data_IF_497592891362
#
_entry.id   IF_497592891362
#
_cell.length_a   1.000
_cell.length_b   1.000
_cell.length_c   1.000
_cell.angle_alpha   90.00
_cell.angle_beta   90.00
_cell.angle_gamma   90.00
#
_symmetry.space_group_name_H-M   'P 1'
#
loop_
_entity.id
_entity.type
_entity.pdbx_description
1 polymer ?
#
# COMPACT_ATOMS: atom_id res chain seq x y z
N UNK A 1 25.51 11.81 36.44
CA UNK A 1 24.37 11.41 36.40
C UNK A 1 23.45 11.84 35.00
N UNK A 2 23.67 13.09 35.11
CA UNK A 2 23.09 13.84 33.70
C UNK A 2 22.96 13.16 31.99
N UNK A 3 24.99 13.03 31.68
CA UNK A 3 25.48 12.63 30.65
C UNK A 3 24.68 11.21 30.52
N UNK A 4 25.11 10.25 31.41
CA UNK A 4 24.72 9.03 31.25
C UNK A 4 22.49 8.66 31.16
N UNK A 5 21.89 10.04 31.60
CA UNK A 5 20.62 10.31 30.78
C UNK A 5 20.77 10.69 29.75
N UNK A 6 21.23 11.45 29.33
CA UNK A 6 21.20 11.68 27.88
C UNK A 6 21.65 10.54 26.99
N UNK A 7 22.84 9.95 27.20
CA UNK A 7 23.14 8.42 26.25
C UNK A 7 22.29 7.40 26.43
N UNK A 8 21.48 7.07 27.45
CA UNK A 8 20.41 6.37 28.25
C UNK A 8 19.09 6.46 27.19
N UNK A 9 18.81 8.01 26.87
CA UNK A 9 17.50 8.27 26.13
C UNK A 9 17.67 8.20 24.73
N UNK A 10 18.75 8.55 23.99
CA UNK A 10 19.72 8.29 23.06
C UNK A 10 19.75 6.75 22.35
N UNK A 11 20.09 6.17 23.43
CA UNK A 11 20.27 5.03 23.02
C UNK A 11 18.80 4.11 23.08
N UNK A 12 17.76 4.31 23.82
CA UNK A 12 16.71 3.71 24.01
C UNK A 12 15.56 4.13 22.26
N UNK A 13 15.83 5.63 21.56
CA UNK A 13 15.49 6.18 20.90
C UNK A 13 15.97 5.16 19.22
N UNK A 14 16.95 5.23 19.46
CA UNK A 14 17.72 4.14 18.73
C UNK A 14 16.88 2.76 18.41
N UNK A 15 16.71 1.96 19.58
CA UNK A 15 16.57 0.45 19.66
C UNK A 15 15.37 0.60 18.90
N UNK A 16 14.22 2.02 19.67
CA UNK A 16 12.66 2.40 18.53
C UNK A 16 12.96 2.74 17.27
N UNK A 17 13.66 3.13 16.92
CA UNK A 17 14.22 3.60 15.50
C UNK A 17 14.10 1.83 14.80
N UNK A 18 15.22 1.25 15.18
CA UNK A 18 15.29 -0.24 14.46
C UNK A 18 14.04 -1.01 14.27
N UNK A 19 13.47 -1.26 15.58
CA UNK A 19 12.24 -2.32 16.05
C UNK A 19 11.25 -1.49 14.54
N UNK A 20 11.15 -0.26 14.70
CA UNK A 20 10.15 -0.22 14.01
C UNK A 20 10.48 -0.14 12.06
N UNK A 21 11.54 0.10 11.63
CA UNK A 21 12.40 0.11 10.94
C UNK A 21 12.07 -1.45 10.10
N UNK A 22 12.02 -2.15 11.37
CA UNK A 22 12.08 -4.03 11.21
C UNK A 22 10.75 -4.66 10.97
N UNK A 23 9.75 -4.01 11.91
CA UNK A 23 8.29 -4.20 11.48
C UNK A 23 7.86 -3.67 10.35
N UNK A 24 8.58 -2.38 9.73
CA UNK A 24 7.64 -2.16 8.44
C UNK A 24 8.24 -2.93 7.03
N UNK A 25 9.55 -3.14 7.43
CA UNK A 25 10.27 -3.86 6.24
C UNK A 25 9.82 -5.66 6.49
N UNK A 26 9.09 -5.99 7.44
CA UNK A 26 8.52 -7.55 7.87
C UNK A 26 7.10 -7.03 7.05
N UNK A 27 6.17 -6.24 7.35
CA UNK A 27 5.05 -6.01 6.97
C UNK A 27 5.09 -5.69 5.83
N UNK A 28 5.88 -4.72 4.58
CA UNK A 28 6.16 -4.77 3.75
C UNK A 28 6.34 -5.62 2.43
N UNK A 29 7.13 -6.75 2.99
CA UNK A 29 7.48 -8.09 2.78
C UNK A 29 6.40 -9.16 2.43
N UNK A 30 5.21 -9.16 3.51
CA UNK A 30 4.67 -9.97 3.43
C UNK A 30 3.28 -9.94 2.35
N UNK A 31 3.93 -10.07 1.57
CA UNK A 31 2.51 -9.98 0.32
C UNK A 31 1.38 -11.03 0.21
N UNK A 32 0.13 -10.66 0.57
CA UNK A 32 -0.85 -11.77 0.25
C UNK A 32 -1.88 -11.38 -1.16
N UNK A 33 -2.20 -12.44 -1.86
CA UNK A 33 -3.12 -12.58 -2.85
C UNK A 33 -4.44 -12.34 -2.04
N UNK A 34 -5.22 -11.33 -2.62
CA UNK A 34 -6.43 -10.39 -2.26
C UNK A 34 -7.63 -10.60 -3.87
N UNK A 35 -6.81 -10.73 -4.90
CA UNK A 35 -8.06 -11.02 -6.21
C UNK A 35 -7.09 -11.75 -6.87
N UNK A 36 -7.64 -11.91 -7.91
CA UNK A 36 -6.94 -12.91 -8.93
C UNK A 36 -8.55 -13.08 -10.07
N UNK A 37 -8.01 -12.55 -11.46
CA UNK A 37 -9.17 -12.35 -12.21
C UNK A 37 -8.86 -11.63 -13.66
N UNK A 38 -9.67 -11.99 -14.56
CA UNK A 38 -9.76 -10.94 -15.97
C UNK A 38 -10.00 -9.77 -15.94
N UNK A 39 -9.21 -8.25 -15.73
CA UNK A 39 -9.45 -7.27 -15.49
C UNK A 39 -10.22 -6.56 -16.43
N UNK A 40 -11.87 -6.07 -16.36
CA UNK A 40 -13.01 -5.73 -16.81
C UNK A 40 -12.53 -4.18 -17.17
N UNK A 41 -12.42 -3.64 -16.06
CA UNK A 41 -12.55 -1.76 -15.74
C UNK A 41 -12.03 -1.25 -14.38
N UNK A 42 -11.08 -0.22 -14.41
CA UNK A 42 -10.91 0.27 -13.35
C UNK A 42 -11.44 1.83 -13.28
N UNK A 43 -12.30 1.88 -12.18
CA UNK A 43 -13.12 2.99 -12.01
C UNK A 43 -11.82 3.89 -10.92
N UNK A 44 -10.98 4.79 -11.43
CA UNK A 44 -10.79 5.69 -10.28
C UNK A 44 -11.78 6.94 -9.76
N UNK A 45 -11.94 6.86 -7.81
CA UNK A 45 -12.91 8.08 -7.37
C UNK A 45 -11.69 9.04 -7.13
N UNK A 46 -11.67 9.76 -8.42
CA UNK A 46 -10.98 11.23 -7.78
C UNK A 46 -11.26 11.38 -6.28
N UNK A 47 -10.45 11.95 -5.36
CA UNK A 47 -10.89 12.41 -3.87
C UNK A 47 -11.44 13.65 -4.75
N UNK A 48 -12.43 14.51 -3.88
CA UNK A 48 -12.73 15.49 -3.75
C UNK A 48 -11.89 16.95 -3.85
N UNK A 49 -11.88 17.68 -4.76
CA UNK A 49 -10.83 18.43 -4.86
C UNK A 49 -10.69 19.36 -3.86
N UNK A 50 -9.97 19.29 -2.69
CA UNK A 50 -9.13 19.54 -1.51
C UNK A 50 -8.70 21.27 -2.05
N UNK A 51 -9.54 22.07 -1.34
CA UNK A 51 -9.12 23.66 -0.70
C UNK A 51 -7.91 23.24 -0.28
N UNK A 52 -7.02 24.40 -0.39
CA UNK A 52 -5.42 24.46 -0.41
C UNK A 52 -5.04 24.03 1.08
N UNK A 53 -4.10 23.17 1.01
CA UNK A 53 -3.51 22.50 2.25
C UNK A 53 -3.37 20.78 1.59
N UNK A 54 -1.82 20.46 1.44
CA UNK A 54 -1.12 19.97 1.27
C UNK A 54 -1.20 18.27 1.92
N UNK A 55 -1.76 17.66 1.66
CA UNK A 55 -1.62 16.30 1.74
C UNK A 55 -2.31 15.05 0.63
N UNK A 56 -0.92 14.79 -0.27
CA UNK A 56 -1.43 14.01 -1.41
C UNK A 56 -2.17 12.62 -1.18
N UNK A 57 -3.42 12.45 -0.56
CA UNK A 57 -4.23 11.38 -0.45
C UNK A 57 -4.05 10.67 -1.60
N UNK A 58 -3.02 9.21 -1.79
CA UNK A 58 -3.12 8.91 -3.06
C UNK A 58 -4.56 8.08 -3.57
N UNK A 59 -4.77 8.13 -4.84
CA UNK A 59 -5.63 8.00 -5.72
C UNK A 59 -6.38 6.20 -5.71
N UNK A 60 -7.79 6.32 -5.23
CA UNK A 60 -8.33 5.04 -4.79
C UNK A 60 -9.32 5.11 -6.37
N UNK A 61 -8.71 3.73 -6.70
CA UNK A 61 -9.46 3.12 -7.44
C UNK A 61 -10.09 1.72 -7.24
N UNK A 62 -11.48 1.30 -7.85
CA UNK A 62 -11.88 0.27 -7.74
C UNK A 62 -11.25 -0.66 -9.28
N UNK A 63 -10.44 -1.72 -8.68
CA UNK A 63 -10.98 -2.53 -9.94
C UNK A 63 -11.74 -3.37 -10.33
N UNK A 64 -12.35 -3.67 -11.39
CA UNK A 64 -13.95 -4.81 -11.59
C UNK A 64 -13.14 -5.37 -12.20
N UNK A 65 -13.82 -7.07 -12.33
CA UNK A 65 -13.26 -8.37 -12.86
C UNK A 65 -14.55 -8.64 -13.60
N UNK A 66 -13.91 -9.59 -14.80
CA UNK A 66 -15.04 -10.25 -15.28
C UNK A 66 -15.94 -10.84 -15.14
N UNK A 67 -15.68 -11.68 -13.83
CA UNK A 67 -16.91 -12.17 -13.00
C UNK A 67 -17.74 -11.52 -12.24
N UNK A 68 -17.57 -10.10 -12.28
CA UNK A 68 -18.30 -9.00 -11.28
C UNK A 68 -17.72 -8.58 -9.87
N UNK A 69 -16.44 -9.73 -9.65
CA UNK A 69 -16.06 -9.28 -8.34
C UNK A 69 -15.50 -7.56 -8.32
N UNK A 70 -15.11 -7.15 -7.69
CA UNK A 70 -14.02 -5.91 -7.45
C UNK A 70 -13.21 -5.66 -5.72
N UNK A 71 -12.11 -4.96 -6.06
CA UNK A 71 -11.34 -5.02 -5.27
C UNK A 71 -10.78 -3.55 -5.32
N UNK A 72 -11.07 -3.23 -4.06
CA UNK A 72 -10.14 -2.07 -4.10
C UNK A 72 -8.53 -1.41 -3.89
N UNK A 73 -8.05 -0.62 -4.90
CA UNK A 73 -6.59 -0.58 -5.48
C UNK A 73 -6.20 0.79 -4.81
N UNK A 74 -5.23 0.95 -4.33
CA UNK A 74 -4.15 2.36 -4.26
C UNK A 74 -3.36 2.63 -5.28
N UNK A 75 -2.92 3.73 -5.42
CA UNK A 75 -1.83 4.15 -6.28
C UNK A 75 -1.71 3.24 -7.60
N UNK A 76 -1.96 2.33 -8.41
CA UNK A 76 -1.92 1.61 -8.92
C UNK A 76 -1.50 1.81 -10.54
N UNK A 77 -0.92 1.21 -11.29
CA UNK A 77 -0.57 1.59 -12.48
C UNK A 77 -1.22 0.06 -13.59
N UNK A 78 -2.63 0.94 -14.03
CA UNK A 78 -3.71 0.38 -14.98
C UNK A 78 -2.81 -0.43 -15.85
N UNK A 79 -3.11 -2.28 -15.99
CA UNK A 79 -2.81 -2.99 -17.15
C UNK A 79 -4.12 -2.38 -18.13
N UNK A 80 -3.70 -3.03 -19.14
CA UNK A 80 -4.70 -2.94 -20.15
C UNK A 80 -6.20 -3.83 -19.80
N UNK A 81 -7.57 -3.41 -20.16
CA UNK A 81 -8.26 -4.44 -20.30
C UNK A 81 -8.45 -5.24 -20.79
N UNK A 82 -8.56 -6.30 -20.25
CA UNK A 82 -8.82 -8.30 -20.89
C UNK A 82 -7.93 -8.79 -20.06
N UNK A 83 -6.45 -8.00 -19.07
CA UNK A 83 -5.32 -8.98 -18.37
C UNK A 83 -6.23 -9.73 -17.67
N UNK A 84 -5.75 -10.74 -17.68
CA UNK A 84 -5.34 -11.64 -16.45
C UNK A 84 -3.99 -10.77 -15.32
N UNK A 85 -4.70 -10.81 -14.25
CA UNK A 85 -4.05 -9.88 -13.09
C UNK A 85 -4.67 -10.80 -11.59
N UNK A 86 -3.21 -10.53 -11.06
CA UNK A 86 -3.26 -11.18 -9.47
C UNK A 86 -2.79 -9.76 -8.78
N UNK A 87 -3.78 -9.24 -7.46
CA UNK A 87 -3.46 -8.42 -7.19
C UNK A 87 -3.55 -8.76 -5.50
N UNK A 88 -2.00 -8.10 -5.02
CA UNK A 88 -1.70 -8.20 -4.07
C UNK A 88 -1.80 -7.17 -2.87
N UNK A 89 -1.48 -7.86 -1.73
CA UNK A 89 -1.69 -6.80 -0.57
C UNK A 89 -0.66 -6.91 0.61
N UNK A 90 -0.05 -5.85 1.20
CA UNK A 90 1.20 -5.94 2.09
C UNK A 90 0.41 -5.44 3.18
N UNK A 91 1.29 -5.73 4.72
CA UNK A 91 0.53 -5.32 6.09
C UNK A 91 0.82 -4.19 5.96
N UNK A 92 1.02 -2.93 5.04
CA UNK A 92 1.36 -1.69 5.39
C UNK A 92 0.15 -1.17 4.38
N UNK A 93 -0.73 -1.85 3.68
CA UNK A 93 -1.80 -1.74 2.76
C UNK A 93 -1.32 -1.06 1.86
N UNK A 94 -0.15 -1.19 0.41
CA UNK A 94 0.50 -1.30 -0.43
C UNK A 94 -0.06 -2.12 -1.73
N UNK A 95 -0.78 -2.12 -2.27
CA UNK A 95 -1.19 -2.93 -3.43
C UNK A 95 -0.30 -2.67 -4.70
N UNK A 96 0.01 -4.35 -5.17
CA UNK A 96 0.98 -4.68 -5.94
C UNK A 96 0.10 -6.03 -7.18
N UNK A 97 0.13 -5.08 -8.23
CA UNK A 97 -0.48 -5.82 -9.52
C UNK A 97 0.34 -7.30 -10.37
N UNK A 98 0.33 -8.25 -10.58
CA UNK A 98 1.04 -9.16 -11.41
C UNK A 98 0.30 -9.14 -12.74
N UNK A 99 0.66 -9.12 -13.95
CA UNK A 99 -0.01 -9.77 -15.24
C UNK A 99 0.47 -11.37 -14.64
N UNK A 100 -0.66 -11.96 -15.41
CA UNK A 100 -0.75 -13.43 -15.92
C UNK A 100 -0.74 -13.94 -16.85
N UNK A 101 0.15 -14.21 -17.56
CA UNK A 101 0.48 -14.80 -19.06
C UNK A 101 -0.37 -15.94 -19.06
#
# INVERSE_FOLDING_TARGET
>A
MIIALLIFSVAIGLIFYFLLDLYEKRQANTWKLVAEGVLKSIEYHNPPPRRKGRLFIPKIGVALFEDGQYCMVMGLVVPPQGTRIKIYKNGLADFKIEKTA
#
